data_IF_456005077409
#
_entry.id   IF_456005077409
#
_cell.length_a   1.000
_cell.length_b   1.000
_cell.length_c   1.000
_cell.angle_alpha   90.00
_cell.angle_beta   90.00
_cell.angle_gamma   90.00
#
_symmetry.space_group_name_H-M   'P 1'
#
loop_
_entity.id
_entity.type
_entity.pdbx_description
1 polymer ?
#
# COMPACT_ATOMS: atom_id res chain seq x y z
N UNK A 1 -26.83 -14.09 -8.71
CA UNK A 1 -25.77 -14.21 -8.88
C UNK A 1 -25.23 -12.78 -9.46
N UNK A 2 -25.39 -11.81 -10.39
CA UNK A 2 -24.78 -10.60 -10.31
C UNK A 2 -24.54 -9.48 -9.56
N UNK A 3 -25.21 -9.78 -8.25
CA UNK A 3 -25.34 -8.87 -7.50
C UNK A 3 -23.85 -9.45 -6.40
N UNK A 4 -23.37 -10.33 -6.25
CA UNK A 4 -22.08 -10.65 -5.61
C UNK A 4 -20.88 -10.12 -5.96
N UNK A 5 -20.69 -10.82 -7.85
CA UNK A 5 -19.49 -9.97 -8.40
C UNK A 5 -19.00 -9.11 -8.27
N UNK A 6 -20.20 -8.02 -7.76
CA UNK A 6 -20.14 -6.69 -7.95
C UNK A 6 -19.76 -5.70 -6.92
N UNK A 7 -19.84 -6.87 -5.53
CA UNK A 7 -19.79 -6.58 -4.38
C UNK A 7 -17.87 -7.07 -4.10
N UNK A 8 -17.90 -8.05 -4.75
CA UNK A 8 -16.54 -8.28 -5.05
C UNK A 8 -15.24 -7.60 -5.76
N UNK A 9 -15.90 -6.79 -6.98
CA UNK A 9 -14.85 -6.23 -7.46
C UNK A 9 -14.51 -5.10 -7.06
N UNK A 10 -15.75 -4.41 -5.99
CA UNK A 10 -15.56 -3.02 -4.96
C UNK A 10 -14.39 -3.72 -3.99
N UNK A 11 -14.21 -4.76 -3.34
CA UNK A 11 -13.31 -4.60 -2.45
C UNK A 11 -11.93 -4.94 -2.92
N UNK A 12 -11.73 -6.07 -4.22
CA UNK A 12 -10.51 -6.14 -4.32
C UNK A 12 -10.44 -4.88 -5.24
N UNK A 13 -10.85 -3.71 -5.74
CA UNK A 13 -10.19 -2.56 -5.94
C UNK A 13 -9.71 -1.79 -4.97
N UNK A 14 -10.48 -2.12 -4.03
CA UNK A 14 -10.45 -1.12 -2.68
C UNK A 14 -8.75 -2.21 -1.91
N UNK A 15 -8.80 -3.15 -2.27
CA UNK A 15 -7.42 -3.67 -1.89
C UNK A 15 -5.98 -3.39 -2.34
N UNK A 16 -6.23 -3.77 -4.06
CA UNK A 16 -5.49 -3.42 -5.05
C UNK A 16 -5.26 -1.63 -4.62
N UNK A 17 -5.71 -0.67 -4.92
CA UNK A 17 -5.52 0.66 -4.70
C UNK A 17 -4.65 0.97 -3.22
N UNK A 18 -5.08 0.00 -2.35
CA UNK A 18 -3.93 0.10 -0.86
C UNK A 18 -2.90 -0.43 -0.98
N UNK A 19 -2.63 -1.35 -1.94
CA UNK A 19 -1.47 -1.97 -2.37
C UNK A 19 -0.21 -0.92 -3.08
N UNK A 20 -1.35 -0.54 -4.25
CA UNK A 20 -0.94 0.51 -4.82
C UNK A 20 -0.01 1.84 -4.37
N UNK A 21 -1.27 2.33 -3.63
CA UNK A 21 -0.52 3.28 -2.76
C UNK A 21 0.44 3.51 -1.58
N UNK A 22 0.50 2.31 -1.41
CA UNK A 22 1.88 1.54 -0.60
C UNK A 22 3.11 1.35 -0.85
N UNK A 23 3.16 0.74 -2.17
CA UNK A 23 4.04 0.50 -2.88
C UNK A 23 4.86 1.72 -3.37
N UNK A 24 3.69 2.46 -3.98
CA UNK A 24 4.28 3.86 -4.50
C UNK A 24 4.58 5.00 -3.61
N UNK A 25 4.21 4.80 -2.33
CA UNK A 25 4.74 5.43 -0.99
C UNK A 25 5.64 5.34 -0.57
N UNK A 26 5.78 4.00 -0.49
CA UNK A 26 7.40 3.12 -0.21
C UNK A 26 8.58 4.11 -1.20
N UNK A 27 8.12 3.43 -2.24
CA UNK A 27 8.92 3.94 -3.53
C UNK A 27 9.62 5.27 -3.54
N UNK A 28 8.26 6.26 -3.46
CA UNK A 28 8.31 7.60 -3.04
C UNK A 28 9.31 8.28 -1.98
N UNK A 29 9.04 7.46 -1.19
CA UNK A 29 9.98 7.88 -0.10
C UNK A 29 11.46 7.81 0.25
N UNK A 30 11.69 6.61 -0.79
CA UNK A 30 12.73 6.03 -0.83
C UNK A 30 13.97 7.00 -2.00
N UNK A 31 13.27 7.63 -2.68
CA UNK A 31 13.59 7.94 -3.62
C UNK A 31 13.99 9.95 -3.17
N UNK A 32 13.05 10.48 -1.96
CA UNK A 32 13.01 11.34 -1.53
C UNK A 32 14.16 11.63 -0.35
N UNK A 33 14.66 9.96 0.07
CA UNK A 33 15.52 10.16 1.06
C UNK A 33 17.07 10.16 0.19
N UNK A 34 16.76 9.26 -1.13
CA UNK A 34 18.13 9.62 -2.47
C UNK A 34 18.20 10.85 -2.65
N UNK A 35 17.06 12.19 -3.05
CA UNK A 35 17.09 13.21 -3.39
C UNK A 35 17.97 14.45 -2.18
N UNK A 36 17.89 14.12 -1.02
CA UNK A 36 18.35 14.78 -0.07
C UNK A 36 19.87 14.19 -0.02
N UNK A 37 20.55 13.64 -1.14
CA UNK A 37 22.32 12.97 -0.81
C UNK A 37 22.01 12.31 0.32
N UNK A 38 21.88 11.50 0.91
CA UNK A 38 21.74 10.30 1.97
C UNK A 38 21.47 8.91 1.50
N UNK A 39 22.38 8.23 2.13
CA UNK A 39 22.53 7.09 1.62
C UNK A 39 20.96 5.82 1.97
N UNK A 40 20.60 5.30 1.23
CA UNK A 40 19.11 4.29 1.40
C UNK A 40 19.67 3.25 2.73
N UNK A 41 19.02 3.05 3.87
CA UNK A 41 19.59 2.30 4.39
C UNK A 41 19.20 1.25 4.42
N UNK A 42 19.90 0.01 4.29
CA UNK A 42 19.47 -1.32 3.96
C UNK A 42 18.69 -2.19 4.60
N UNK A 43 18.27 -1.73 6.06
CA UNK A 43 17.29 -2.29 7.05
C UNK A 43 15.61 -2.06 6.02
N UNK A 44 16.08 -0.56 5.59
CA UNK A 44 14.52 -0.15 5.14
C UNK A 44 14.21 -0.93 3.56
N UNK A 45 15.34 -0.86 2.71
CA UNK A 45 15.48 -1.38 1.53
C UNK A 45 15.39 -2.66 1.33
N UNK A 46 15.60 -3.78 2.65
CA UNK A 46 16.25 -4.93 2.39
C UNK A 46 14.49 -5.84 3.05
N UNK A 47 13.91 -4.90 3.66
CA UNK A 47 12.70 -5.17 4.18
C UNK A 47 11.37 -4.63 3.52
N UNK A 48 11.37 -4.34 2.40
CA UNK A 48 10.45 -3.87 1.18
C UNK A 48 9.72 -4.52 1.70
N UNK A 49 9.08 -5.61 1.48
CA UNK A 49 7.88 -6.70 1.39
C UNK A 49 7.03 -6.58 2.58
N UNK A 50 7.69 -6.65 4.09
CA UNK A 50 6.61 -6.47 5.34
C UNK A 50 6.38 -5.20 5.35
N UNK A 51 7.12 -3.89 5.09
CA UNK A 51 6.83 -3.01 5.07
C UNK A 51 5.45 -2.29 4.51
N UNK A 52 5.97 -2.81 2.86
CA UNK A 52 4.34 -2.59 1.96
C UNK A 52 3.22 -3.58 2.58
N UNK A 53 3.42 -4.98 2.72
CA UNK A 53 2.44 -5.49 3.23
C UNK A 53 1.74 -4.44 4.83
N UNK A 54 2.68 -4.60 5.79
CA UNK A 54 1.91 -3.77 7.19
C UNK A 54 1.26 -2.06 6.53
N UNK A 55 1.88 -1.64 6.05
CA UNK A 55 1.09 -0.33 5.25
C UNK A 55 0.15 -0.61 4.63
N UNK A 56 -0.16 -1.49 3.58
CA UNK A 56 -1.32 -1.88 2.82
C UNK A 56 -2.48 -2.29 3.90
N UNK A 57 -2.07 -2.78 4.88
CA UNK A 57 -3.33 -3.74 5.70
C UNK A 57 -3.88 -2.76 6.85
N UNK A 58 -2.91 -1.33 6.90
CA UNK A 58 -3.82 -0.40 8.10
C UNK A 58 -4.26 0.13 6.81
N UNK A 59 -3.99 0.95 5.71
CA UNK A 59 -4.60 1.75 4.60
C UNK A 59 -5.98 0.62 4.28
N UNK A 60 -5.68 -0.67 4.09
CA UNK A 60 -7.22 -1.20 4.21
C UNK A 60 -8.42 -1.24 5.50
N UNK A 61 -7.76 -0.96 6.68
CA UNK A 61 -8.50 -1.19 7.80
C UNK A 61 -8.65 0.64 7.20
N UNK A 62 -8.33 0.90 7.49
CA UNK A 62 -8.71 2.89 7.77
C UNK A 62 -10.01 3.24 5.96
N UNK A 63 -9.75 2.76 5.02
CA UNK A 63 -11.03 2.76 4.03
C UNK A 63 -11.38 1.54 3.84
N UNK A 64 -11.46 0.73 4.21
CA UNK A 64 -12.76 -0.74 5.02
C UNK A 64 -13.67 0.13 5.75
N UNK A 65 -13.08 1.29 6.68
CA UNK A 65 -14.02 1.46 7.76
C UNK A 65 -14.88 2.62 7.59
N UNK A 66 -14.49 3.18 6.43
CA UNK A 66 -15.12 4.41 5.48
C UNK A 66 -16.52 3.70 4.72
N UNK A 67 -16.11 3.09 3.84
CA UNK A 67 -16.88 1.84 2.88
C UNK A 67 -18.24 1.28 4.30
N UNK A 68 -18.24 1.52 4.97
CA UNK A 68 -19.07 0.41 6.07
C UNK A 68 -20.56 1.68 6.10
#
# INVERSE_FOLDING_TARGET
MLRMGKRLIRSLGLAFGCIAVASLGYTGLLNLIESTGRFIPAIIYNNQEPIVTAATAVLLYIVASYYR
#
